data_IF_941242960367
#
_entry.id   IF_941242960367
#
_cell.length_a   1.000
_cell.length_b   1.000
_cell.length_c   1.000
_cell.angle_alpha   90.00
_cell.angle_beta   90.00
_cell.angle_gamma   90.00
#
_symmetry.space_group_name_H-M   'P 1'
#
loop_
_entity.id
_entity.type
_entity.pdbx_description
1 polymer ?
#
# COMPACT_ATOMS: atom_id res chain seq x y z
N UNK A 1 22.28 -45.65 14.75
CA UNK A 1 21.65 -45.06 14.08
C UNK A 1 20.40 -44.37 14.02
N UNK A 2 20.10 -43.14 14.36
CA UNK A 2 19.16 -41.89 14.39
C UNK A 2 19.03 -41.41 13.11
N UNK A 3 17.91 -40.98 12.27
CA UNK A 3 17.48 -40.92 10.89
C UNK A 3 16.86 -39.18 12.03
N UNK A 4 17.76 -38.22 11.17
CA UNK A 4 17.20 -36.78 11.62
C UNK A 4 16.35 -36.41 10.05
N UNK A 5 15.29 -36.59 10.26
CA UNK A 5 13.71 -36.22 9.53
C UNK A 5 14.42 -34.76 9.44
N UNK A 6 14.62 -33.94 8.12
CA UNK A 6 14.81 -33.02 7.84
C UNK A 6 13.23 -32.26 7.54
N UNK A 7 12.86 -31.66 8.34
CA UNK A 7 11.51 -30.88 8.02
C UNK A 7 11.54 -30.01 6.85
N UNK A 8 10.91 -30.28 5.89
CA UNK A 8 10.69 -29.35 4.28
C UNK A 8 10.26 -28.10 4.82
N UNK A 9 10.98 -27.31 4.86
CA UNK A 9 10.10 -25.74 5.07
C UNK A 9 9.29 -25.85 3.12
N UNK A 10 7.55 -26.04 3.36
CA UNK A 10 7.15 -25.42 2.12
C UNK A 10 6.95 -24.21 2.02
N UNK A 11 7.72 -23.33 1.10
CA UNK A 11 7.65 -21.94 0.58
C UNK A 11 6.13 -22.23 -0.28
N UNK A 12 5.13 -21.29 0.12
CA UNK A 12 3.92 -21.80 -1.09
C UNK A 12 4.01 -19.64 -1.36
N UNK A 13 4.23 -20.41 -2.90
CA UNK A 13 4.38 -18.98 -3.66
C UNK A 13 2.89 -19.11 -4.55
N UNK A 14 1.95 -17.70 -3.38
CA UNK A 14 0.72 -17.57 -4.25
C UNK A 14 1.04 -17.06 -5.31
N UNK A 15 0.69 -17.42 -6.70
CA UNK A 15 0.90 -16.79 -7.84
C UNK A 15 -1.21 -16.13 -7.92
N UNK A 16 -1.74 -15.33 -7.69
CA UNK A 16 -3.08 -14.81 -8.09
C UNK A 16 -2.88 -14.47 -9.78
N UNK A 17 -3.51 -15.98 -9.89
CA UNK A 17 -4.41 -16.27 -11.54
C UNK A 17 -5.86 -15.43 -11.03
N UNK A 18 -6.36 -14.66 -11.53
CA UNK A 18 -7.82 -14.63 -11.65
C UNK A 18 -8.67 -15.07 -12.75
N UNK A 19 -8.40 -16.01 -11.80
CA UNK A 19 -10.27 -16.91 -12.36
C UNK A 19 -11.53 -16.85 -12.52
N UNK A 20 -11.94 -16.23 -13.55
CA UNK A 20 -13.79 -15.62 -13.55
C UNK A 20 -14.60 -17.45 -13.65
N UNK A 21 -14.44 -17.78 -12.86
CA UNK A 21 -15.56 -18.66 -12.86
C UNK A 21 -17.05 -18.55 -12.55
N UNK A 22 -18.05 -18.43 -13.96
CA UNK A 22 -19.16 -18.54 -14.05
C UNK A 22 -19.47 -19.64 -13.98
N UNK A 23 -20.55 -19.76 -13.18
CA UNK A 23 -21.25 -20.95 -12.87
C UNK A 23 -21.99 -21.09 -11.65
N UNK A 24 -23.52 -21.17 -11.47
CA UNK A 24 -24.65 -21.58 -11.16
C UNK A 24 -24.75 -22.12 -9.42
N UNK A 25 -25.81 -21.15 -8.51
CA UNK A 25 -26.27 -21.21 -7.78
C UNK A 25 -25.81 -22.39 -7.01
N UNK A 26 -25.76 -22.13 -5.21
CA UNK A 26 -26.47 -22.47 -4.04
C UNK A 26 -26.20 -21.15 -3.02
N UNK A 27 -26.93 -20.75 -2.74
CA UNK A 27 -27.19 -19.07 -1.65
C UNK A 27 -27.16 -19.85 -0.57
N UNK A 28 -26.02 -19.38 0.29
CA UNK A 28 -26.09 -19.68 1.78
C UNK A 28 -26.17 -17.89 1.93
N UNK A 29 -27.29 -17.93 2.70
CA UNK A 29 -27.28 -16.56 3.51
C UNK A 29 -27.11 -16.25 4.70
N UNK A 30 -25.53 -16.07 4.68
CA UNK A 30 -24.97 -15.52 6.02
C UNK A 30 -25.51 -13.84 6.66
N UNK A 31 -26.32 -14.35 7.27
CA UNK A 31 -26.73 -12.79 7.86
C UNK A 31 -25.62 -12.19 8.69
N UNK A 32 -25.11 -10.94 8.28
CA UNK A 32 -24.03 -9.98 8.62
C UNK A 32 -25.07 -9.26 9.42
N UNK A 33 -24.70 -9.00 10.72
CA UNK A 33 -24.57 -7.71 11.54
C UNK A 33 -24.51 -6.36 10.56
N UNK A 34 -25.56 -5.67 10.54
CA UNK A 34 -25.12 -4.53 10.06
C UNK A 34 -24.49 -3.19 10.93
N UNK A 35 -23.17 -3.50 10.94
CA UNK A 35 -22.59 -2.82 11.43
C UNK A 35 -22.69 -1.45 11.18
N UNK A 36 -23.46 -0.07 11.12
CA UNK A 36 -23.66 1.05 10.34
C UNK A 36 -21.84 1.38 9.56
N UNK A 37 -22.77 1.68 8.45
CA UNK A 37 -21.08 1.94 7.66
C UNK A 37 -20.83 3.78 7.97
N UNK A 38 -19.82 3.68 8.50
CA UNK A 38 -19.37 5.19 8.44
C UNK A 38 -19.47 5.64 7.53
N UNK A 39 -19.44 7.21 7.86
CA UNK A 39 -20.23 8.24 6.37
C UNK A 39 -19.63 8.04 5.83
N UNK A 40 -19.65 8.15 4.54
CA UNK A 40 -18.77 8.20 3.09
C UNK A 40 -17.98 9.56 3.47
N UNK A 41 -17.14 9.93 3.49
CA UNK A 41 -16.14 11.82 3.17
C UNK A 41 -17.08 12.42 2.60
N UNK A 42 -17.53 13.15 3.23
CA UNK A 42 -18.51 14.74 2.74
C UNK A 42 -18.24 14.84 1.66
N UNK A 43 -18.89 14.62 0.08
CA UNK A 43 -18.32 14.81 -0.91
C UNK A 43 -17.80 16.10 -0.99
N UNK A 44 -16.68 16.94 -0.37
CA UNK A 44 -16.34 18.30 -0.64
C UNK A 44 -16.44 18.65 -1.82
N UNK A 45 -17.49 19.70 -2.51
CA UNK A 45 -16.97 20.38 -3.78
C UNK A 45 -15.15 20.72 -3.96
N UNK A 46 -14.93 20.78 -4.79
CA UNK A 46 -13.42 20.61 -5.57
C UNK A 46 -12.76 21.75 -3.98
N UNK A 47 -12.10 21.13 -3.34
CA UNK A 47 -11.22 21.88 -2.35
C UNK A 47 -10.40 23.04 -3.23
N UNK A 48 -10.23 23.99 -3.00
CA UNK A 48 -9.12 25.44 -3.39
C UNK A 48 -7.53 24.89 -2.60
N UNK A 49 -7.45 23.86 -1.08
CA UNK A 49 -6.56 24.01 -0.57
C UNK A 49 -5.74 22.50 -0.57
N UNK A 50 -6.52 21.68 -0.71
CA UNK A 50 -6.17 20.46 -1.12
C UNK A 50 -5.61 19.49 -2.61
N UNK A 51 -4.57 19.93 -2.85
CA UNK A 51 -4.36 19.56 -4.53
C UNK A 51 -4.25 17.84 -4.76
N UNK A 52 -3.93 17.40 -3.45
CA UNK A 52 -4.23 15.49 -3.37
C UNK A 52 -5.19 15.68 -1.84
N UNK A 53 -6.20 14.87 -1.92
CA UNK A 53 -6.51 14.60 -0.77
C UNK A 53 -5.76 13.57 0.38
N UNK A 54 -6.16 13.59 1.65
CA UNK A 54 -5.79 13.15 2.66
C UNK A 54 -5.44 11.53 2.26
N UNK A 55 -4.62 10.69 2.35
CA UNK A 55 -4.26 9.55 2.12
C UNK A 55 -3.48 8.89 2.99
N UNK A 56 -3.25 7.74 2.52
CA UNK A 56 -2.93 6.74 4.27
C UNK A 56 -1.57 5.81 3.49
N UNK A 57 -0.94 5.66 3.97
CA UNK A 57 0.68 4.94 3.60
C UNK A 57 1.06 4.49 5.29
N UNK A 58 2.10 3.22 4.35
CA UNK A 58 2.78 2.65 5.67
C UNK A 58 2.11 2.24 6.51
N UNK A 59 0.96 1.49 6.68
CA UNK A 59 0.33 0.94 7.83
C UNK A 59 1.19 -0.24 8.27
N UNK A 60 1.23 0.15 9.80
CA UNK A 60 1.83 -0.77 10.74
C UNK A 60 0.89 -0.79 11.64
N UNK A 61 1.35 -2.26 12.93
CA UNK A 61 0.58 -2.29 13.73
C UNK A 61 0.11 -1.42 15.21
N UNK A 62 0.88 -0.29 14.75
CA UNK A 62 1.66 0.85 15.75
C UNK A 62 1.59 2.13 15.55
N UNK A 63 1.80 2.16 14.12
CA UNK A 63 1.47 3.57 13.40
C UNK A 63 1.04 3.44 12.15
N UNK A 64 0.56 4.84 11.31
CA UNK A 64 0.41 5.14 9.92
C UNK A 64 1.21 6.31 9.85
N UNK A 65 1.44 6.54 8.39
CA UNK A 65 1.64 7.93 7.68
C UNK A 65 0.28 8.21 7.16
N UNK A 66 -0.22 9.39 7.17
CA UNK A 66 -1.37 10.26 6.59
C UNK A 66 -0.40 11.50 5.74
N UNK A 67 -0.77 11.75 4.39
CA UNK A 67 0.00 12.67 3.34
C UNK A 67 -1.04 12.87 2.68
N UNK A 68 -0.87 14.91 2.28
CA UNK A 68 -1.36 15.30 1.59
C UNK A 68 -0.78 16.02 0.86
N UNK A 69 -1.24 17.20 -0.41
CA UNK A 69 -0.74 18.25 -1.01
C UNK A 69 -1.41 19.28 -1.12
N UNK A 70 -0.68 20.59 -0.93
CA UNK A 70 -1.14 21.90 -1.01
C UNK A 70 -0.72 22.74 -2.04
N UNK A 71 -1.20 23.63 -2.43
CA UNK A 71 -0.73 24.90 -3.32
C UNK A 71 0.55 25.21 -2.57
N UNK A 72 1.85 25.54 -3.46
CA UNK A 72 2.90 26.16 -3.06
C UNK A 72 2.45 27.57 -2.46
N UNK A 73 3.36 27.40 -1.07
CA UNK A 73 3.07 28.94 0.19
C UNK A 73 2.07 28.20 0.80
N UNK A 74 1.46 27.42 0.90
CA UNK A 74 0.54 27.07 2.03
C UNK A 74 1.53 25.27 2.91
N UNK A 75 2.48 26.24 3.57
CA UNK A 75 3.30 25.52 4.70
C UNK A 75 2.68 25.16 6.30
N UNK A 76 1.61 25.51 6.66
CA UNK A 76 0.81 25.00 7.63
C UNK A 76 -0.14 23.86 7.86
N UNK A 77 0.29 23.03 8.26
CA UNK A 77 -0.57 21.96 8.19
C UNK A 77 -0.95 21.41 10.25
N UNK A 78 -2.53 20.52 10.22
CA UNK A 78 -2.66 19.72 11.63
C UNK A 78 -2.83 19.02 11.20
N UNK A 79 -2.92 17.77 11.97
CA UNK A 79 -3.77 16.31 12.11
C UNK A 79 -4.05 15.98 13.46
N UNK A 80 -5.41 15.67 13.46
CA UNK A 80 -5.71 14.98 15.01
C UNK A 80 -6.04 13.94 14.29
N UNK A 81 -6.35 12.88 15.22
CA UNK A 81 -6.62 11.46 15.19
C UNK A 81 -7.29 10.84 16.72
N UNK A 82 -7.52 9.44 16.32
CA UNK A 82 -7.98 9.13 18.02
C UNK A 82 -9.31 7.51 17.72
N UNK A 83 -9.39 7.28 18.95
CA UNK A 83 -10.08 6.17 18.75
C UNK A 83 -11.45 6.33 18.77
N UNK A 84 -12.74 5.83 18.57
CA UNK A 84 -13.93 6.04 18.21
C UNK A 84 -14.64 6.98 18.15
N UNK A 85 -14.38 7.75 17.17
CA UNK A 85 -14.70 9.30 16.58
C UNK A 85 -14.09 10.17 17.54
N UNK A 86 -12.99 10.13 18.35
CA UNK A 86 -12.42 11.05 19.33
C UNK A 86 -11.03 11.42 18.50
N UNK A 87 -10.91 12.37 18.48
CA UNK A 87 -9.79 12.78 18.01
C UNK A 87 -9.04 13.92 19.10
N UNK A 88 -8.42 13.49 19.79
CA UNK A 88 -7.62 13.79 21.25
C UNK A 88 -6.08 13.70 21.35
N UNK A 89 -5.29 13.19 19.56
CA UNK A 89 -4.08 12.90 19.74
C UNK A 89 -4.05 13.88 18.63
N UNK A 90 -2.71 14.27 18.67
CA UNK A 90 -1.96 15.23 17.38
C UNK A 90 -0.76 14.32 17.28
N UNK A 91 -0.67 14.76 15.82
CA UNK A 91 0.64 14.49 15.11
C UNK A 91 1.47 15.58 14.62
N UNK A 92 2.99 15.78 14.43
CA UNK A 92 3.56 16.56 14.45
C UNK A 92 3.73 16.58 12.30
N UNK A 93 3.85 17.92 11.92
CA UNK A 93 3.54 17.78 10.05
C UNK A 93 5.21 17.93 9.60
N UNK A 94 5.33 17.28 8.81
CA UNK A 94 6.67 17.67 7.99
C UNK A 94 6.16 18.33 6.36
N UNK A 95 6.84 19.05 6.03
CA UNK A 95 6.63 19.25 4.80
C UNK A 95 7.75 19.52 3.96
N UNK A 96 7.36 19.14 2.80
CA UNK A 96 8.36 18.83 1.55
C UNK A 96 8.17 19.62 0.18
N UNK A 97 8.87 20.49 0.16
CA UNK A 97 8.32 21.58 -1.27
C UNK A 97 8.87 20.45 -2.45
N UNK A 98 7.97 20.14 -3.45
CA UNK A 98 8.18 19.38 -4.69
C UNK A 98 7.73 20.75 -5.73
N UNK A 99 7.86 20.25 -6.99
CA UNK A 99 7.57 21.49 -8.31
C UNK A 99 5.49 21.27 -8.31
N UNK A 100 4.76 20.15 -7.94
CA UNK A 100 3.45 20.02 -8.23
C UNK A 100 2.65 20.71 -6.67
N UNK A 101 3.70 21.23 -5.43
CA UNK A 101 3.36 21.59 -4.73
C UNK A 101 4.29 21.52 -3.52
N UNK A 102 3.57 21.92 -2.02
CA UNK A 102 4.19 21.03 -0.83
C UNK A 102 3.67 19.92 -0.01
N UNK A 103 3.93 18.98 -0.75
CA UNK A 103 3.69 17.60 0.46
C UNK A 103 3.78 17.66 2.11
N UNK A 104 2.43 17.13 2.08
CA UNK A 104 2.73 17.40 4.02
C UNK A 104 2.38 15.93 4.64
N UNK A 105 3.14 15.51 5.28
CA UNK A 105 3.13 14.26 5.81
C UNK A 105 3.43 14.05 7.14
N UNK A 106 2.54 13.54 8.25
CA UNK A 106 2.37 13.10 9.75
C UNK A 106 2.43 11.58 9.71
N UNK A 107 3.19 11.42 10.99
CA UNK A 107 3.12 9.61 11.49
C UNK A 107 2.25 9.54 12.45
N UNK A 108 0.87 9.03 12.59
CA UNK A 108 0.73 8.62 13.37
C UNK A 108 1.07 7.19 14.44
N UNK A 109 0.86 8.23 15.44
CA UNK A 109 2.00 6.46 16.42
C UNK A 109 1.26 6.49 17.61
N UNK A 110 1.50 5.22 18.47
CA UNK A 110 0.81 4.64 19.47
C UNK A 110 -0.68 4.41 19.40
N UNK A 111 -0.84 3.31 18.30
CA UNK A 111 -2.01 2.92 17.71
C UNK A 111 -2.09 1.66 18.36
N UNK A 112 -3.21 1.28 18.78
CA UNK A 112 -4.06 0.21 19.18
C UNK A 112 -4.02 -0.92 18.20
N UNK A 113 -3.14 -1.99 18.03
CA UNK A 113 -3.28 -2.99 16.78
C UNK A 113 -4.94 -3.49 16.29
N UNK A 114 -4.72 -3.44 15.21
CA UNK A 114 -6.59 -4.19 15.28
C UNK A 114 -7.44 -2.94 15.04
N UNK A 115 -7.52 -1.80 15.40
CA UNK A 115 -8.53 -0.99 16.09
C UNK A 115 -8.58 -0.10 15.09
N UNK A 116 -10.29 0.83 15.03
CA UNK A 116 -10.38 1.59 14.12
C UNK A 116 -10.29 3.17 15.12
N UNK A 117 -9.67 3.85 13.77
CA UNK A 117 -9.64 5.43 14.19
C UNK A 117 -10.49 6.60 13.32
N UNK A 118 -10.55 7.60 14.05
CA UNK A 118 -10.95 8.66 12.87
C UNK A 118 -9.26 9.46 12.80
N UNK A 119 -9.49 10.31 12.17
CA UNK A 119 -8.76 11.32 11.64
C UNK A 119 -8.87 12.59 11.16
N UNK A 120 -8.70 14.20 11.76
CA UNK A 120 -8.86 14.93 10.25
C UNK A 120 -7.48 15.78 10.40
N UNK A 121 -7.36 16.40 9.04
CA UNK A 121 -6.57 16.81 8.11
C UNK A 121 -6.78 18.58 7.88
N UNK A 122 -6.04 19.35 8.62
CA UNK A 122 -6.25 20.84 8.68
C UNK A 122 -4.75 21.12 7.92
N UNK A 123 -5.72 21.98 6.33
CA UNK A 123 -4.54 23.20 6.04
C UNK A 123 -5.17 24.58 5.08
N UNK A 124 -4.80 25.66 5.41
CA UNK A 124 -5.40 26.17 4.42
C UNK A 124 -6.41 26.94 4.63
N UNK A 125 -7.04 26.64 6.51
CA UNK A 125 -7.99 26.89 6.77
C UNK A 125 -9.22 26.10 6.06
N UNK A 126 -9.13 24.57 5.76
CA UNK A 126 -9.65 23.67 5.24
C UNK A 126 -9.51 22.84 6.00
N UNK A 127 -10.84 21.67 6.57
CA UNK A 127 -10.60 20.75 7.29
C UNK A 127 -11.01 19.42 6.65
N UNK A 128 -10.09 18.33 6.37
CA UNK A 128 -10.75 17.17 5.71
C UNK A 128 -10.97 15.88 6.92
N UNK A 129 -11.71 15.15 7.11
CA UNK A 129 -12.06 14.46 8.05
C UNK A 129 -11.99 12.13 7.12
N UNK A 130 -11.39 11.79 7.95
CA UNK A 130 -11.47 10.31 7.96
C UNK A 130 -11.18 9.62 8.08
N UNK A 131 -10.95 8.05 7.86
CA UNK A 131 -10.97 7.02 8.74
C UNK A 131 -10.17 5.44 8.78
N UNK A 132 -9.67 4.99 9.40
CA UNK A 132 -8.51 3.82 9.16
C UNK A 132 -8.41 2.77 10.19
N UNK A 133 -8.13 1.72 9.80
CA UNK A 133 -7.57 0.67 10.70
C UNK A 133 -6.53 0.63 10.84
N UNK A 134 -5.71 0.28 11.85
CA UNK A 134 -4.34 -0.49 12.49
C UNK A 134 -4.26 -1.49 12.20
N UNK A 135 -3.27 -1.96 11.56
CA UNK A 135 -3.17 -3.29 11.19
C UNK A 135 -2.89 -4.37 12.70
N UNK A 136 -3.21 -5.42 12.16
CA UNK A 136 -3.74 -6.52 13.51
C UNK A 136 -1.81 -7.29 13.62
N UNK A 137 -1.74 -7.36 14.93
CA UNK A 137 -0.61 -7.68 15.62
C UNK A 137 -0.31 -9.57 15.70
N UNK A 138 -1.99 -10.21 15.62
CA UNK A 138 -1.77 -11.29 15.48
C UNK A 138 -3.09 -12.04 14.46
N UNK A 139 -3.48 -12.93 14.51
CA UNK A 139 -4.51 -13.13 13.30
C UNK A 139 -4.29 -13.29 12.12
N UNK A 140 -5.82 -12.83 11.60
CA UNK A 140 -5.95 -12.61 10.23
C UNK A 140 -5.64 -11.35 9.55
N UNK A 141 -4.67 -11.62 8.81
CA UNK A 141 -4.81 -10.54 7.63
C UNK A 141 -5.67 -10.59 6.27
N UNK A 142 -6.25 -9.45 5.81
CA UNK A 142 -6.80 -9.24 4.41
C UNK A 142 -6.01 -7.96 3.72
N UNK A 143 -5.78 -8.19 2.72
CA UNK A 143 -5.09 -7.16 1.90
C UNK A 143 -5.20 -7.63 0.17
N UNK A 144 -5.77 -6.47 -0.11
CA UNK A 144 -5.77 -6.39 -1.89
C UNK A 144 -3.84 -6.23 -2.69
N UNK A 145 -4.12 -6.83 -3.86
CA UNK A 145 -2.85 -6.53 -4.36
C UNK A 145 -3.42 -6.05 -5.80
N UNK A 146 -2.73 -5.21 -6.35
CA UNK A 146 -2.73 -5.11 -8.14
C UNK A 146 -1.30 -4.10 -8.54
N UNK A 147 -1.03 -4.85 -9.67
CA UNK A 147 0.22 -4.01 -10.45
C UNK A 147 -0.45 -3.40 -12.13
N UNK A 148 0.31 -2.93 -12.47
CA UNK A 148 0.39 -2.51 -14.31
C UNK A 148 -1.18 -2.00 -13.95
N UNK A 149 -1.02 -0.45 -13.18
CA UNK A 149 -2.46 0.50 -13.22
C UNK A 149 -2.11 1.80 -13.31
N UNK A 150 -2.88 2.60 -12.84
CA UNK A 150 -2.56 3.72 -13.15
C UNK A 150 -2.09 4.50 -14.47
N UNK A 151 -2.81 3.61 -15.34
CA UNK A 151 -3.22 4.64 -16.74
C UNK A 151 -4.63 5.16 -17.01
N UNK A 152 -5.42 5.66 -15.59
CA UNK A 152 -6.32 6.55 -15.99
C UNK A 152 -7.60 5.39 -16.70
N UNK A 153 -7.88 4.29 -16.47
CA UNK A 153 -8.84 3.96 -17.06
C UNK A 153 -10.29 3.66 -16.44
N UNK A 154 -11.07 3.66 -17.12
CA UNK A 154 -12.48 3.22 -16.90
C UNK A 154 -12.23 1.39 -16.03
N UNK A 155 -11.62 0.95 -16.82
CA UNK A 155 -11.40 -0.46 -15.55
C UNK A 155 -10.69 -0.72 -14.91
N UNK A 156 -9.55 0.12 -14.35
CA UNK A 156 -8.79 0.51 -13.23
C UNK A 156 -9.63 1.31 -12.00
N UNK A 157 -10.88 2.26 -12.36
CA UNK A 157 -11.20 2.92 -11.89
C UNK A 157 -12.69 0.84 -11.30
N UNK A 158 -13.22 0.80 -12.09
CA UNK A 158 -13.65 -0.66 -11.93
C UNK A 158 -12.75 -1.78 -10.75
N UNK A 159 -11.75 -1.78 -10.62
CA UNK A 159 -10.90 -2.83 -9.59
C UNK A 159 -10.58 -2.10 -8.80
N UNK A 160 -10.54 -0.57 -8.74
CA UNK A 160 -10.66 -0.08 -7.17
C UNK A 160 -12.19 -0.05 -6.68
N UNK A 161 -12.97 -0.06 -7.59
CA UNK A 161 -14.48 0.03 -6.67
C UNK A 161 -14.75 -1.47 -5.85
N UNK A 162 -14.05 -2.35 -6.58
CA UNK A 162 -13.96 -3.94 -6.22
C UNK A 162 -12.97 -3.98 -5.42
N UNK A 163 -12.11 -3.34 -5.01
CA UNK A 163 -11.63 -3.05 -3.50
C UNK A 163 -12.17 -3.22 -2.24
N UNK A 164 -12.65 -1.57 -3.04
CA UNK A 164 -13.30 -0.82 -1.53
C UNK A 164 -14.41 -1.42 -1.30
N UNK A 165 -15.30 -2.59 -1.75
CA UNK A 165 -16.22 -3.65 -1.40
C UNK A 165 -16.06 -4.39 -0.51
N UNK A 166 -14.77 -4.90 -0.77
CA UNK A 166 -13.83 -6.10 0.00
C UNK A 166 -13.22 -5.81 1.32
N UNK A 167 -12.89 -4.17 1.37
CA UNK A 167 -12.74 -3.55 2.66
C UNK A 167 -11.45 -4.09 3.37
N UNK A 168 -10.60 -4.62 2.30
CA UNK A 168 -9.09 -5.26 3.01
C UNK A 168 -8.59 -4.42 4.17
N UNK A 169 -7.55 -4.59 4.66
CA UNK A 169 -6.57 -4.31 6.16
C UNK A 169 -5.50 -3.27 5.76
N UNK A 170 -4.99 -3.79 4.59
CA UNK A 170 -4.06 -2.85 3.49
C UNK A 170 -3.81 -3.22 1.99
N UNK A 171 -3.38 -2.13 1.43
CA UNK A 171 -3.38 -2.60 -0.04
C UNK A 171 -1.82 -2.56 -0.75
N UNK A 172 -1.00 -3.48 -1.02
CA UNK A 172 0.33 -3.76 -1.64
C UNK A 172 0.24 -3.43 -3.30
N UNK A 173 1.24 -2.64 -3.98
CA UNK A 173 1.05 -2.77 -5.18
C UNK A 173 2.29 -3.54 -5.49
N UNK A 174 2.10 -4.11 -6.89
CA UNK A 174 3.22 -4.97 -7.29
C UNK A 174 3.90 -4.26 -8.82
N UNK A 175 4.27 -2.27 -8.33
CA UNK A 175 4.61 -2.22 -9.29
C UNK A 175 3.73 -1.51 -10.66
N UNK A 176 5.11 -0.80 -11.61
CA UNK A 176 4.34 -0.14 -12.77
C UNK A 176 3.03 0.76 -12.26
N UNK A 177 3.07 1.64 -11.31
CA UNK A 177 1.83 2.31 -10.40
C UNK A 177 1.67 3.33 -11.15
N UNK A 178 2.18 3.73 -11.94
CA UNK A 178 2.12 5.14 -12.92
C UNK A 178 2.47 5.32 -14.30
N UNK A 179 1.85 4.99 -15.15
CA UNK A 179 1.97 5.17 -16.63
C UNK A 179 2.30 6.83 -17.13
N UNK A 180 2.85 7.42 -18.09
CA UNK A 180 3.93 5.97 -18.63
C UNK A 180 5.45 5.95 -17.98
N UNK A 181 5.67 7.02 -17.31
CA UNK A 181 6.94 7.28 -16.45
C UNK A 181 6.92 7.49 -15.46
N UNK A 182 5.86 7.35 -14.63
CA UNK A 182 6.03 7.61 -13.28
C UNK A 182 6.39 8.93 -12.55
N UNK A 183 5.64 9.83 -13.55
CA UNK A 183 6.16 11.45 -13.19
C UNK A 183 4.67 12.00 -11.88
N UNK A 184 4.81 12.75 -11.02
CA UNK A 184 4.14 13.35 -10.50
C UNK A 184 3.02 14.01 -11.12
N UNK A 185 2.88 14.88 -12.08
CA UNK A 185 1.65 14.99 -13.24
C UNK A 185 1.11 13.33 -13.67
N UNK A 186 1.47 12.41 -14.03
CA UNK A 186 1.06 11.24 -14.18
C UNK A 186 0.15 10.61 -13.00
N UNK A 187 0.83 10.57 -12.19
CA UNK A 187 0.41 10.44 -10.44
C UNK A 187 -1.17 10.93 -10.59
N UNK A 188 -0.75 12.45 -10.33
CA UNK A 188 -2.20 13.64 -10.52
C UNK A 188 -3.12 13.39 -11.40
N UNK A 189 -2.79 13.05 -12.65
CA UNK A 189 -3.59 12.66 -13.65
C UNK A 189 -4.56 11.55 -13.55
N UNK A 190 -3.72 9.85 -13.29
CA UNK A 190 -4.15 8.70 -13.29
C UNK A 190 -4.43 8.13 -12.09
N UNK A 191 -3.64 8.55 -10.90
CA UNK A 191 -3.75 7.60 -9.67
C UNK A 191 -4.00 8.09 -8.49
N UNK A 192 -4.15 9.74 -8.14
CA UNK A 192 -4.58 9.97 -7.13
C UNK A 192 -6.28 10.64 -7.60
N UNK A 193 -7.06 10.41 -8.81
CA UNK A 193 -8.20 11.21 -8.72
C UNK A 193 -8.92 9.61 -8.65
N UNK A 194 -8.20 8.65 -9.25
CA UNK A 194 -9.40 7.37 -9.20
C UNK A 194 -8.98 6.34 -7.84
N UNK A 195 -8.08 6.64 -6.68
CA UNK A 195 -7.56 6.36 -5.21
C UNK A 195 -8.19 7.00 -4.44
N UNK A 196 -8.31 8.31 -4.37
CA UNK A 196 -8.49 8.88 -3.45
C UNK A 196 -9.49 8.69 -2.45
N UNK A 197 -10.40 8.39 -2.72
CA UNK A 197 -11.30 7.53 -2.08
C UNK A 197 -10.87 6.23 -1.08
N UNK A 198 -10.30 5.39 -1.89
CA UNK A 198 -9.66 3.78 -1.08
C UNK A 198 -8.41 4.39 0.05
N UNK A 199 -7.87 5.48 -0.35
CA UNK A 199 -6.69 5.79 -0.23
C UNK A 199 -6.63 6.61 1.09
N UNK A 200 -7.94 7.28 1.42
CA UNK A 200 -8.33 7.95 2.17
C UNK A 200 -8.31 6.72 3.53
N UNK A 201 -8.66 5.85 3.58
CA UNK A 201 -9.49 4.72 4.22
C UNK A 201 -8.26 3.41 4.30
N UNK A 202 -7.57 3.45 3.33
CA UNK A 202 -7.18 2.16 3.50
C UNK A 202 -5.26 2.38 3.24
N UNK A 203 -4.76 2.15 4.41
CA UNK A 203 -2.72 2.64 4.07
C UNK A 203 -2.70 1.35 3.16
N UNK A 204 -1.54 1.80 2.27
CA UNK A 204 -0.71 1.65 0.92
C UNK A 204 0.70 1.13 1.41
N UNK A 205 1.21 0.21 0.80
CA UNK A 205 2.52 -0.71 0.68
C UNK A 205 2.56 -0.06 -0.62
N UNK A 206 3.38 0.49 -1.05
CA UNK A 206 3.79 1.07 -2.81
C UNK A 206 5.59 -0.18 -3.03
N UNK A 207 5.28 -0.64 -4.23
CA UNK A 207 6.06 -1.42 -4.27
C UNK A 207 6.60 -1.03 -6.66
N UNK A 208 7.38 -0.63 -6.39
CA UNK A 208 8.20 0.53 -7.69
C UNK A 208 8.14 -1.09 -8.71
N UNK A 209 7.67 -0.83 -10.06
CA UNK A 209 7.86 -0.87 -11.08
C UNK A 209 9.01 -0.57 -12.18
N UNK A 210 9.04 -1.02 -13.51
CA UNK A 210 10.51 -0.45 -14.25
C UNK A 210 9.60 1.14 -14.61
N UNK A 211 8.40 1.32 -14.85
CA UNK A 211 7.85 2.63 -15.28
C UNK A 211 8.27 3.87 -14.11
N UNK A 212 8.16 3.52 -12.83
CA UNK A 212 7.34 4.11 -11.74
C UNK A 212 9.58 4.55 -11.47
N UNK A 213 9.97 3.64 -12.17
CA UNK A 213 12.32 3.93 -12.31
C UNK A 213 12.14 5.06 -13.50
N UNK A 214 11.24 5.12 -14.15
CA UNK A 214 11.85 6.21 -15.72
C UNK A 214 11.95 7.42 -15.52
N UNK A 215 11.25 8.23 -14.17
CA UNK A 215 11.89 9.58 -13.54
C UNK A 215 12.83 9.55 -12.24
N UNK A 216 13.60 9.56 -12.36
CA UNK A 216 14.56 10.23 -11.16
C UNK A 216 14.61 8.48 -10.58
N UNK A 217 14.96 7.25 -10.92
CA UNK A 217 15.18 6.44 -10.36
C UNK A 217 14.06 5.91 -9.31
N UNK A 218 12.13 6.38 -9.73
CA UNK A 218 11.55 5.96 -8.81
C UNK A 218 11.59 7.18 -7.46
N UNK A 219 12.72 8.50 -7.59
CA UNK A 219 12.01 9.31 -6.33
C UNK A 219 10.94 9.57 -6.38
N UNK A 220 9.72 10.53 -7.46
CA UNK A 220 8.72 10.85 -7.20
C UNK A 220 7.73 9.86 -6.34
N UNK A 221 7.31 8.58 -6.41
CA UNK A 221 6.79 7.54 -5.71
C UNK A 221 7.51 7.75 -4.45
N UNK A 222 8.85 7.14 -4.28
CA UNK A 222 9.31 7.01 -2.97
C UNK A 222 9.34 8.03 -1.81
N UNK A 223 8.60 9.42 -2.23
CA UNK A 223 8.48 10.87 -1.52
C UNK A 223 7.48 10.07 -1.69
N UNK A 224 6.53 10.65 -2.46
CA UNK A 224 4.75 10.76 -2.43
C UNK A 224 4.02 9.53 -1.37
N UNK A 225 4.84 8.20 -1.78
CA UNK A 225 4.22 7.10 -0.49
C UNK A 225 5.30 6.69 0.69
N UNK A 226 6.10 7.76 0.71
CA UNK A 226 6.69 7.38 2.04
C UNK A 226 7.40 6.08 2.06
N UNK A 227 7.92 5.89 1.18
CA UNK A 227 9.16 4.43 1.53
C UNK A 227 10.04 4.63 2.29
N UNK A 228 10.79 3.32 3.33
CA UNK A 228 11.32 3.71 3.58
C UNK A 228 12.49 3.17 3.16
N UNK A 229 12.59 2.24 2.56
CA UNK A 229 13.43 2.12 1.36
C UNK A 229 13.09 1.72 -0.01
N UNK A 230 14.12 0.85 -0.94
CA UNK A 230 13.71 0.22 -2.35
C UNK A 230 13.29 -1.53 -1.82
N UNK A 231 14.05 -1.62 -0.80
CA UNK A 231 14.02 -2.87 -0.22
C UNK A 231 13.17 -2.94 1.43
N UNK A 232 12.34 -3.52 2.10
CA UNK A 232 11.93 -3.62 3.36
C UNK A 232 11.12 -4.67 3.71
N UNK A 233 10.98 -4.84 4.85
CA UNK A 233 9.73 -5.77 5.26
C UNK A 233 9.18 -5.27 6.74
N UNK A 234 8.10 -6.05 6.76
CA UNK A 234 6.95 -5.77 8.02
C UNK A 234 6.01 -6.74 8.77
N UNK A 235 5.91 -7.05 9.69
CA UNK A 235 4.85 -7.66 10.10
C UNK A 235 3.58 -7.39 10.36
N UNK A 236 2.32 -8.49 9.75
CA UNK A 236 1.11 -8.18 10.25
C UNK A 236 0.23 -9.29 10.37
N UNK A 237 -0.66 -9.48 11.50
CA UNK A 237 -1.40 -10.62 11.65
C UNK A 237 -0.28 -11.85 11.57
N UNK A 238 -0.34 -12.83 11.10
CA UNK A 238 0.39 -14.29 11.43
C UNK A 238 1.11 -14.45 10.12
N UNK A 239 1.43 -12.87 9.54
CA UNK A 239 2.10 -12.88 7.96
C UNK A 239 3.31 -11.57 8.19
N UNK A 240 4.56 -12.37 7.32
CA UNK A 240 5.38 -11.63 6.96
C UNK A 240 5.45 -11.15 5.73
N UNK A 241 5.79 -9.81 5.23
CA UNK A 241 5.50 -9.22 4.43
C UNK A 241 6.92 -8.70 3.63
N UNK A 242 7.48 -9.16 2.73
CA UNK A 242 8.82 -8.55 2.17
C UNK A 242 8.72 -7.53 1.08
N UNK A 243 8.72 -6.37 0.68
CA UNK A 243 8.89 -5.61 -0.13
C UNK A 243 10.70 -5.56 -1.43
N UNK A 244 10.61 -6.15 -2.39
CA UNK A 244 11.39 -5.72 -2.90
C UNK A 244 11.42 -4.55 -4.23
N UNK A 245 12.66 -4.33 -4.29
CA UNK A 245 12.69 -3.33 -5.72
C UNK A 245 12.07 -4.14 -6.56
N UNK A 246 11.54 -3.46 -7.76
CA UNK A 246 11.37 -3.87 -9.27
C UNK A 246 12.06 -3.84 -10.21
N UNK A 247 13.81 -3.36 -10.36
CA UNK A 247 14.30 -2.65 -11.10
C UNK A 247 15.27 -3.69 -11.52
N UNK A 248 15.18 -5.13 -12.19
CA UNK A 248 16.23 -6.52 -12.45
C UNK A 248 17.19 -6.08 -12.58
N UNK A 249 18.24 -4.86 -12.58
CA UNK A 249 19.65 -4.43 -12.80
C UNK A 249 20.15 -4.25 -11.41
N UNK A 250 19.71 -4.85 -10.51
CA UNK A 250 20.35 -4.52 -9.02
C UNK A 250 20.84 -5.73 -7.87
N UNK A 251 20.72 -7.21 -8.67
CA UNK A 251 21.21 -7.51 -7.73
C UNK A 251 20.60 -8.76 -7.03
N UNK A 252 19.86 -9.81 -8.15
CA UNK A 252 18.83 -10.63 -7.79
C UNK A 252 19.71 -11.91 -7.37
N UNK A 253 20.59 -12.09 -7.98
CA UNK A 253 21.80 -13.20 -8.05
C UNK A 253 22.49 -13.76 -6.38
N UNK A 254 22.80 -14.70 -5.87
CA UNK A 254 23.80 -14.87 -5.08
C UNK A 254 25.07 -14.05 -4.71
N UNK A 255 25.27 -13.37 -3.63
CA UNK A 255 25.87 -12.45 -3.01
C UNK A 255 25.81 -11.21 -3.81
N UNK A 256 24.52 -10.72 -4.24
CA UNK A 256 24.15 -9.04 -4.86
C UNK A 256 23.47 -8.86 -3.66
N UNK A 257 23.29 -7.22 -3.19
CA UNK A 257 22.44 -6.86 -2.23
C UNK A 257 21.22 -7.15 -2.07
N UNK A 258 20.10 -7.21 -3.13
CA UNK A 258 18.87 -7.56 -2.60
C UNK A 258 18.85 -9.10 -2.64
N UNK A 259 19.28 -10.23 -3.24
CA UNK A 259 19.34 -11.54 -2.59
C UNK A 259 20.14 -11.84 -1.29
N UNK A 260 21.18 -11.12 -0.82
CA UNK A 260 21.26 -11.17 0.20
C UNK A 260 20.43 -10.41 1.18
N UNK A 261 19.77 -9.54 1.04
CA UNK A 261 18.55 -8.84 2.02
C UNK A 261 17.37 -9.82 1.92
N UNK A 262 16.42 -10.40 1.07
CA UNK A 262 15.32 -11.46 0.70
C UNK A 262 15.95 -12.80 1.86
N UNK A 263 17.34 -13.01 1.68
CA UNK A 263 17.80 -14.48 2.40
C UNK A 263 17.87 -13.92 3.67
N UNK A 264 18.58 -13.14 3.89
CA UNK A 264 18.49 -12.65 5.58
C UNK A 264 16.86 -12.37 6.24
N UNK A 265 16.45 -11.58 5.46
CA UNK A 265 14.94 -11.26 5.70
C UNK A 265 14.38 -12.71 6.21
N UNK A 266 14.35 -13.40 5.47
CA UNK A 266 13.53 -14.75 5.02
C UNK A 266 14.13 -15.60 6.36
N UNK A 267 15.14 -15.61 6.90
CA UNK A 267 15.96 -16.33 7.27
C UNK A 267 15.76 -16.34 9.16
N UNK A 268 15.27 -14.33 8.93
CA UNK A 268 15.15 -14.18 10.09
C UNK A 268 13.70 -14.21 10.62
N UNK A 269 12.84 -14.25 10.22
CA UNK A 269 11.62 -14.46 10.04
C UNK A 269 10.83 -15.93 9.91
N UNK A 270 11.64 -17.07 10.06
CA UNK A 270 11.76 -18.57 9.45
C UNK A 270 10.16 -19.01 10.35
N UNK A 271 9.67 -18.36 11.38
CA UNK A 271 8.54 -18.74 12.61
C UNK A 271 7.61 -17.99 12.20
N UNK A 272 7.50 -17.17 10.92
CA UNK A 272 6.11 -16.55 10.43
C UNK A 272 5.53 -17.59 9.70
N UNK A 273 4.13 -17.50 10.11
CA UNK A 273 3.44 -18.92 9.28
C UNK A 273 3.09 -19.11 7.78
N UNK A 274 3.14 -17.33 7.50
CA UNK A 274 2.98 -16.88 6.46
C UNK A 274 4.30 -16.21 5.88
N UNK A 275 4.72 -16.15 4.80
CA UNK A 275 5.48 -15.06 4.26
C UNK A 275 5.45 -15.09 2.93
N UNK A 276 5.53 -13.78 2.64
CA UNK A 276 4.84 -13.26 0.98
C UNK A 276 5.68 -12.16 0.60
N UNK A 277 6.48 -12.70 -0.56
CA UNK A 277 7.49 -11.52 -1.08
C UNK A 277 7.09 -10.57 -2.07
N UNK A 278 6.93 -9.41 -2.58
CA UNK A 278 6.29 -8.70 -3.77
C UNK A 278 7.30 -7.98 -4.42
N UNK A 279 7.30 -8.30 -5.53
CA UNK A 279 8.22 -7.23 -6.18
C UNK A 279 7.44 -7.25 -7.36
N UNK A 280 8.06 -7.10 -8.80
CA UNK A 280 7.27 -6.44 -9.87
C UNK A 280 7.40 -7.57 -11.25
N UNK A 281 8.29 -7.86 -11.04
CA UNK A 281 9.05 -8.73 -12.38
C UNK A 281 8.70 -10.10 -12.04
N UNK A 282 7.94 -11.29 -12.60
CA UNK A 282 7.76 -12.12 -12.39
C UNK A 282 8.64 -13.49 -12.44
N UNK A 283 8.79 -14.13 -11.69
CA UNK A 283 10.25 -15.00 -12.11
C UNK A 283 9.44 -16.40 -13.17
N UNK A 284 8.25 -16.71 -12.96
CA UNK A 284 7.65 -17.38 -13.71
C UNK A 284 6.22 -16.78 -14.40
N UNK A 285 6.19 -16.55 -16.07
CA UNK A 285 5.17 -16.40 -16.50
C UNK A 285 4.81 -16.77 -17.95
N UNK A 286 3.54 -17.09 -18.29
CA UNK A 286 2.67 -17.37 -19.06
C UNK A 286 2.66 -16.23 -19.92
N UNK A 287 2.46 -15.04 -20.16
CA UNK A 287 2.04 -13.62 -20.46
C UNK A 287 3.10 -13.07 -21.41
N UNK A 288 2.60 -11.80 -21.97
CA UNK A 288 3.24 -11.29 -22.79
C UNK A 288 4.91 -11.59 -23.14
N UNK A 289 5.07 -10.67 -21.59
CA UNK A 289 6.50 -10.83 -21.49
C UNK A 289 7.60 -11.98 -20.92
N UNK A 290 6.96 -13.20 -21.02
CA UNK A 290 7.61 -14.52 -20.50
C UNK A 290 8.14 -14.18 -19.19
N UNK A 291 9.13 -15.03 -18.61
CA UNK A 291 9.05 -15.79 -17.49
C UNK A 291 10.89 -14.70 -17.18
N UNK A 292 11.00 -13.98 -15.83
CA UNK A 292 12.26 -13.25 -15.60
C UNK A 292 13.40 -14.07 -15.49
N UNK A 293 14.74 -14.47 -16.21
CA UNK A 293 15.79 -15.41 -15.87
C UNK A 293 16.21 -15.06 -15.01
N UNK A 294 16.58 -13.50 -14.64
CA UNK A 294 17.52 -13.62 -13.00
C UNK A 294 16.51 -13.14 -12.12
N UNK A 295 15.19 -13.41 -12.27
CA UNK A 295 14.62 -13.58 -10.63
C UNK A 295 14.30 -15.72 -10.21
N UNK A 296 14.65 -16.00 -11.34
CA UNK A 296 14.45 -17.55 -11.08
C UNK A 296 15.76 -17.98 -10.56
N UNK A 297 16.82 -17.63 -10.51
CA UNK A 297 18.58 -18.02 -10.04
C UNK A 297 18.03 -17.45 -8.17
#
# INVERSE_FOLDING_TARGET
>A
MRSTRTRGVSVALAFVTLALVVGGGIGFAFARATEAQPPSLDRQASSKVFLRLPYLLQPRTDSIIVAWLTPQGVMSGGVAYGLGGREDLAAAVQTHQQEDGVLHTAVLKGLKDGSSYTYSVRSGGEVVHGHFRSLPASGRIRFATTGDFGGGTAAESAVVNLMQQQDPDLFITLGDNTYERGTLAEMDQNVFPQYKDFLSSHGVIWVLGNHDHTTQQGAPSMINFAMPDRNYSFDAGEAHFTIMEGDGSRGYTPGQPYYEFLKNDLALHVNARWKFVFFHYPAYSCGQHGSTAWVDQ
#
